data_IF_720966611491
#
_entry.id   IF_720966611491
#
_cell.length_a   1.000
_cell.length_b   1.000
_cell.length_c   1.000
_cell.angle_alpha   90.00
_cell.angle_beta   90.00
_cell.angle_gamma   90.00
#
_symmetry.space_group_name_H-M   'P 1'
#
loop_
_entity.id
_entity.type
_entity.pdbx_description
1 polymer ?
#
# COMPACT_ATOMS: atom_id res chain seq x y z
N UNK A 1 17.40 -14.30 -1.73
CA UNK A 1 17.16 -12.91 -2.56
C UNK A 1 18.04 -13.79 -3.89
N UNK A 2 17.57 -13.68 -4.66
CA UNK A 2 18.22 -14.24 -6.51
C UNK A 2 18.59 -13.02 -6.66
N UNK A 3 19.98 -13.32 -7.68
CA UNK A 3 20.46 -12.41 -8.68
C UNK A 3 19.78 -11.20 -9.17
N UNK A 4 18.68 -11.55 -9.88
CA UNK A 4 17.83 -10.81 -10.39
C UNK A 4 16.70 -9.80 -9.15
N UNK A 5 16.37 -10.23 -8.27
CA UNK A 5 15.82 -9.60 -7.30
C UNK A 5 16.90 -8.43 -6.34
N UNK A 6 17.99 -8.63 -6.28
CA UNK A 6 18.97 -8.06 -5.92
C UNK A 6 19.43 -6.72 -7.15
N UNK A 7 19.50 -7.15 -8.72
CA UNK A 7 19.46 -5.75 -9.18
C UNK A 7 18.71 -5.08 -9.62
N UNK A 8 17.24 -5.74 -9.34
CA UNK A 8 15.94 -4.91 -9.08
C UNK A 8 15.96 -3.78 -7.63
N UNK A 9 16.53 -4.33 -6.74
CA UNK A 9 16.78 -3.58 -5.68
C UNK A 9 17.50 -2.63 -5.68
N UNK A 10 18.73 -2.61 -6.61
CA UNK A 10 19.41 -1.38 -6.82
C UNK A 10 18.65 -0.04 -7.92
N UNK A 11 17.72 -1.07 -8.40
CA UNK A 11 17.25 -0.34 -9.79
C UNK A 11 16.35 0.94 -8.57
N UNK A 12 15.38 0.11 -7.76
CA UNK A 12 14.73 1.18 -6.62
C UNK A 12 15.51 1.51 -6.07
N UNK A 13 16.46 1.32 -5.37
CA UNK A 13 17.52 2.41 -4.76
C UNK A 13 17.96 3.51 -5.57
N UNK A 14 17.82 3.07 -6.78
CA UNK A 14 18.52 4.27 -7.96
C UNK A 14 17.36 5.72 -7.89
N UNK A 15 16.18 4.67 -8.46
CA UNK A 15 15.18 5.87 -8.45
C UNK A 15 14.75 6.43 -7.68
N UNK A 16 14.52 5.98 -6.07
CA UNK A 16 14.32 6.55 -4.81
C UNK A 16 15.84 8.00 -4.51
N UNK A 17 17.06 7.58 -5.08
CA UNK A 17 18.00 8.60 -4.21
C UNK A 17 17.70 9.37 -5.58
N UNK A 18 17.60 9.63 -7.12
CA UNK A 18 17.24 10.10 -7.54
C UNK A 18 16.51 11.10 -7.54
N UNK A 19 15.23 10.96 -6.52
CA UNK A 19 14.02 11.28 -6.32
C UNK A 19 14.40 12.11 -4.91
N UNK A 20 15.37 11.98 -4.27
CA UNK A 20 16.18 12.77 -3.00
C UNK A 20 15.43 12.22 -1.92
N UNK A 21 15.17 10.81 -2.34
CA UNK A 21 14.72 9.97 -0.88
C UNK A 21 16.23 9.57 -0.15
N UNK A 22 16.95 9.64 1.06
CA UNK A 22 17.50 8.80 1.91
C UNK A 22 17.25 7.27 1.88
N UNK A 23 17.72 6.46 1.33
CA UNK A 23 17.67 5.39 1.49
C UNK A 23 18.60 4.57 2.59
N UNK A 24 17.76 3.58 2.91
CA UNK A 24 18.93 2.56 3.77
C UNK A 24 19.90 1.91 3.33
N UNK A 25 20.93 0.91 4.52
CA UNK A 25 21.32 -0.33 3.63
C UNK A 25 20.09 -1.12 3.36
N UNK A 26 20.73 -2.07 2.51
CA UNK A 26 20.15 -3.44 2.47
C UNK A 26 19.96 -4.42 3.40
N UNK A 27 18.94 -5.13 3.51
CA UNK A 27 18.26 -5.96 4.59
C UNK A 27 18.99 -7.09 4.05
N UNK A 28 20.36 -7.47 3.98
CA UNK A 28 20.65 -8.70 4.01
C UNK A 28 21.27 -9.68 4.89
N UNK A 29 21.36 -9.49 6.24
CA UNK A 29 21.81 -10.34 7.20
C UNK A 29 21.36 -11.24 7.24
N UNK A 30 19.73 -11.08 7.32
CA UNK A 30 18.68 -12.30 7.39
C UNK A 30 17.92 -12.16 6.90
N UNK A 31 16.67 -13.17 6.09
CA UNK A 31 15.85 -13.00 5.45
C UNK A 31 14.08 -12.34 6.59
N UNK A 32 13.74 -10.92 5.32
CA UNK A 32 13.23 -9.76 6.07
C UNK A 32 12.19 -9.74 5.48
N UNK A 33 11.04 -8.88 5.64
CA UNK A 33 9.75 -8.80 5.26
C UNK A 33 9.31 -7.42 4.10
N UNK A 34 11.08 -6.46 4.48
CA UNK A 34 11.30 -5.49 3.56
C UNK A 34 12.96 -5.74 3.05
N UNK A 35 12.99 -5.42 1.81
CA UNK A 35 15.06 -5.20 1.27
C UNK A 35 15.17 -3.68 1.57
N UNK A 36 14.76 -2.62 1.93
CA UNK A 36 15.48 -1.04 1.94
C UNK A 36 14.16 -0.39 2.64
N UNK A 37 14.57 0.32 3.08
CA UNK A 37 13.30 1.68 3.78
C UNK A 37 14.20 3.06 3.04
N UNK A 38 13.41 3.70 2.67
CA UNK A 38 13.20 4.99 2.16
C UNK A 38 12.73 6.27 2.93
N UNK A 39 13.34 7.68 3.02
CA UNK A 39 12.46 8.41 3.60
C UNK A 39 12.89 9.85 2.66
N UNK A 40 11.85 10.73 2.63
CA UNK A 40 11.91 12.08 1.96
C UNK A 40 11.04 12.48 3.14
N UNK A 41 11.04 13.66 3.49
CA UNK A 41 10.68 14.48 4.73
C UNK A 41 9.88 13.31 5.85
N UNK A 42 8.46 13.88 5.83
CA UNK A 42 7.95 13.41 6.41
C UNK A 42 6.90 11.62 5.94
N UNK A 43 7.26 11.58 4.54
CA UNK A 43 7.36 10.14 3.90
C UNK A 43 8.25 9.34 4.29
N UNK A 44 7.81 8.30 4.87
CA UNK A 44 8.74 6.71 5.10
C UNK A 44 7.99 5.91 4.24
N UNK A 45 8.49 4.60 3.71
CA UNK A 45 8.59 3.60 3.02
C UNK A 45 9.69 2.62 2.99
N UNK A 46 8.53 1.18 3.52
CA UNK A 46 9.26 0.42 3.37
C UNK A 46 9.18 -0.52 2.27
N UNK A 47 9.96 -1.25 1.46
CA UNK A 47 9.81 -1.43 0.08
C UNK A 47 10.64 -3.27 0.16
N UNK A 48 9.57 -4.14 -0.41
CA UNK A 48 10.19 -5.72 -0.65
C UNK A 48 10.19 -5.64 -2.34
N UNK A 49 11.59 -6.11 -2.91
CA UNK A 49 11.53 -6.39 -4.17
C UNK A 49 11.06 -8.04 -4.14
N UNK A 50 10.12 -8.37 -5.07
CA UNK A 50 9.76 -9.43 -4.67
C UNK A 50 9.79 -10.19 -7.00
N UNK A 51 10.24 -11.27 -7.38
CA UNK A 51 9.84 -11.06 -8.67
C UNK A 51 8.58 -11.39 -9.28
N UNK A 52 8.05 -12.82 -8.47
CA UNK A 52 6.77 -13.05 -8.47
C UNK A 52 6.07 -12.64 -6.84
N UNK A 53 5.16 -11.70 -7.38
CA UNK A 53 4.51 -11.18 -5.48
C UNK A 53 3.51 -12.76 -4.99
N UNK A 54 2.92 -13.63 -5.84
CA UNK A 54 2.82 -14.95 -5.46
C UNK A 54 3.55 -15.40 -4.74
N UNK A 55 4.60 -15.25 -4.59
CA UNK A 55 5.85 -15.76 -3.84
C UNK A 55 5.66 -15.59 -2.25
N UNK A 56 5.52 -14.18 -1.48
CA UNK A 56 5.44 -13.17 -0.88
C UNK A 56 4.23 -14.12 -0.07
N UNK A 57 4.91 -14.43 1.28
CA UNK A 57 4.17 -14.82 2.49
C UNK A 57 3.23 -14.09 3.54
N UNK A 58 2.22 -14.64 3.83
CA UNK A 58 1.24 -14.01 4.56
C UNK A 58 1.61 -13.10 5.81
N UNK A 59 3.04 -14.36 6.42
CA UNK A 59 3.62 -13.95 7.10
C UNK A 59 4.58 -12.33 7.40
N UNK A 60 5.54 -12.70 6.30
CA UNK A 60 6.22 -11.48 6.14
C UNK A 60 5.44 -10.35 5.46
N UNK A 61 4.52 -10.57 5.18
CA UNK A 61 3.26 -8.59 4.66
C UNK A 61 2.28 -8.74 6.05
N UNK A 62 2.55 -9.54 6.86
CA UNK A 62 1.49 -9.01 8.30
C UNK A 62 2.81 -8.46 8.84
N UNK A 63 4.24 -8.96 9.23
CA UNK A 63 5.13 -8.53 9.66
C UNK A 63 4.81 -7.07 9.46
N UNK A 64 5.90 -6.72 8.16
CA UNK A 64 6.05 -5.79 7.17
C UNK A 64 4.81 -4.45 7.36
N UNK A 65 3.71 -5.00 7.19
CA UNK A 65 2.52 -3.87 8.21
C UNK A 65 2.32 -3.58 9.34
N UNK A 66 2.92 -4.61 10.00
CA UNK A 66 2.80 -4.39 11.39
C UNK A 66 4.04 -3.19 11.77
N UNK A 67 5.07 -3.60 11.42
CA UNK A 67 6.17 -2.47 11.31
C UNK A 67 5.84 -0.83 10.75
N UNK A 68 5.47 -0.76 9.58
CA UNK A 68 4.95 0.28 9.22
C UNK A 68 3.82 0.63 9.47
N UNK A 69 3.13 0.04 9.93
CA UNK A 69 2.24 0.93 11.30
C UNK A 69 2.29 1.49 12.30
N UNK A 70 3.47 1.13 13.17
CA UNK A 70 4.39 1.49 14.27
C UNK A 70 5.38 2.92 13.51
N UNK A 71 5.64 2.78 12.64
CA UNK A 71 6.62 4.08 12.61
C UNK A 71 5.79 5.08 11.47
N UNK A 72 4.91 4.63 11.07
CA UNK A 72 3.60 5.56 10.35
C UNK A 72 4.39 5.52 8.76
N UNK A 73 4.68 4.22 8.34
CA UNK A 73 5.00 4.35 7.05
C UNK A 73 4.27 3.50 5.92
N UNK A 74 4.23 3.78 4.87
CA UNK A 74 3.57 3.21 3.51
C UNK A 74 4.86 2.08 3.93
N UNK A 75 4.09 0.56 2.98
CA UNK A 75 4.56 -0.84 2.78
C UNK A 75 4.50 -0.83 1.36
N UNK A 76 4.84 -1.31 0.10
CA UNK A 76 5.14 -1.68 -0.72
C UNK A 76 5.88 -3.07 -1.41
N UNK A 77 4.96 -4.03 -2.40
CA UNK A 77 5.74 -4.43 -3.12
C UNK A 77 6.13 -4.10 -4.55
N UNK A 78 7.28 -4.26 -5.20
CA UNK A 78 8.31 -4.19 -6.56
C UNK A 78 8.00 -5.77 -7.00
N UNK A 79 7.09 -5.56 -8.08
CA UNK A 79 7.34 -7.26 -8.62
C UNK A 79 7.04 -6.87 -10.01
N UNK A 80 7.38 -8.07 -10.88
CA UNK A 80 6.83 -8.15 -12.57
C UNK A 80 5.82 -8.75 -13.00
N UNK A 81 5.80 -9.86 -12.20
CA UNK A 81 5.08 -10.81 -12.35
C UNK A 81 4.12 -11.16 -11.30
N UNK A 82 2.67 -12.14 -11.71
CA UNK A 82 1.80 -13.18 -10.63
C UNK A 82 1.97 -14.61 -10.70
N UNK A 83 2.52 -15.47 -10.61
CA UNK A 83 2.72 -16.84 -10.69
C UNK A 83 3.45 -17.03 -12.72
N UNK A 84 2.69 -16.91 -13.49
CA UNK A 84 2.89 -17.24 -14.98
C UNK A 84 2.48 -16.03 -15.96
N UNK A 85 1.90 -15.23 -15.07
CA UNK A 85 1.42 -13.56 -15.86
C UNK A 85 1.76 -12.10 -15.19
N UNK A 86 2.76 -11.58 -16.34
CA UNK A 86 3.44 -10.36 -15.75
C UNK A 86 1.96 -9.78 -15.33
N UNK A 87 2.80 -8.57 -14.13
CA UNK A 87 1.49 -7.45 -13.69
C UNK A 87 1.69 -6.27 -14.88
N UNK A 88 0.62 -5.57 -15.26
CA UNK A 88 0.33 -5.01 -16.20
C UNK A 88 1.29 -3.47 -15.49
N UNK A 89 1.58 -2.35 -16.04
CA UNK A 89 2.12 -1.53 -15.91
C UNK A 89 0.70 -0.43 -15.62
N UNK A 90 0.55 0.84 -14.92
CA UNK A 90 -0.04 1.69 -14.84
C UNK A 90 -1.09 1.25 -13.53
N UNK A 91 -0.97 0.07 -13.13
CA UNK A 91 -1.67 -0.89 -12.54
C UNK A 91 -1.24 -1.05 -10.77
N UNK A 92 -2.51 -0.65 -9.81
CA UNK A 92 -1.79 -1.12 -8.29
C UNK A 92 -2.71 -2.32 -8.17
N UNK A 93 -1.55 -3.37 -8.00
CA UNK A 93 -1.88 -4.62 -7.21
C UNK A 93 -2.10 -4.81 -5.33
N UNK A 94 -2.64 -5.87 -5.18
CA UNK A 94 -2.82 -5.80 -3.59
C UNK A 94 -2.25 -7.46 -3.19
N UNK A 95 -1.32 -7.69 -1.92
CA UNK A 95 -0.65 -9.18 -2.12
C UNK A 95 -0.85 -8.81 -0.27
N UNK A 96 -2.39 -9.62 0.65
CA UNK A 96 -1.95 -9.38 1.80
C UNK A 96 -2.31 -8.26 2.49
N UNK A 97 -3.60 -7.20 1.68
CA UNK A 97 -3.44 -5.62 2.41
C UNK A 97 -2.02 -5.00 2.10
N UNK A 98 -0.72 -5.44 0.97
CA UNK A 98 0.37 -4.47 1.07
C UNK A 98 0.17 -4.44 -0.27
N UNK A 99 0.12 -3.27 -0.86
CA UNK A 99 -0.01 -2.75 -2.53
C UNK A 99 1.55 -2.60 -2.81
N UNK A 100 1.22 -3.28 -4.36
CA UNK A 100 2.29 -3.65 -5.06
C UNK A 100 2.11 -3.10 -6.44
N UNK A 101 3.71 -2.82 -7.41
CA UNK A 101 3.50 -2.13 -8.62
C UNK A 101 4.77 -2.71 -9.66
N UNK A 102 4.30 -2.45 -10.76
CA UNK A 102 5.77 -3.05 -11.40
C UNK A 102 7.22 -1.96 -11.25
N UNK A 103 7.90 -2.27 -11.48
CA UNK A 103 9.22 -1.61 -11.35
C UNK A 103 9.02 -0.45 -12.24
N UNK A 104 8.24 -0.66 -13.33
CA UNK A 104 8.06 0.90 -14.53
C UNK A 104 7.21 1.86 -13.54
N UNK A 105 6.09 1.45 -13.36
CA UNK A 105 5.03 1.82 -12.68
C UNK A 105 5.87 2.42 -10.94
N UNK A 106 6.44 2.16 -10.58
CA UNK A 106 7.38 2.88 -9.41
C UNK A 106 8.27 3.76 -9.67
N UNK A 107 8.83 3.65 -10.43
CA UNK A 107 9.41 4.45 -11.29
C UNK A 107 8.47 5.78 -11.71
N UNK A 108 7.99 5.82 -12.49
CA UNK A 108 6.89 6.81 -13.01
C UNK A 108 6.22 7.48 -11.96
N UNK A 109 6.05 6.78 -10.56
CA UNK A 109 5.02 7.40 -9.55
C UNK A 109 6.35 8.24 -8.72
N UNK A 110 7.55 7.53 -8.68
CA UNK A 110 8.61 8.42 -7.36
C UNK A 110 9.05 9.70 -8.73
N UNK A 111 9.62 9.13 -10.46
CA UNK A 111 10.63 9.95 -10.61
C UNK A 111 9.62 11.19 -11.04
N UNK A 112 8.31 10.80 -11.34
CA UNK A 112 7.45 11.46 -12.65
C UNK A 112 6.07 12.07 -12.38
N UNK A 113 5.70 11.72 -10.90
CA UNK A 113 4.70 11.94 -9.77
C UNK A 113 3.31 11.51 -11.03
N UNK A 114 3.40 10.45 -11.63
CA UNK A 114 2.74 9.78 -12.66
C UNK A 114 1.79 8.89 -11.38
N UNK A 115 1.13 8.93 -10.88
CA UNK A 115 -0.05 7.98 -10.11
C UNK A 115 -1.02 6.95 -11.23
N UNK A 116 -0.88 5.65 -11.01
CA UNK A 116 -2.05 4.77 -11.44
C UNK A 116 -3.07 4.96 -10.57
N UNK A 117 -4.31 5.31 -12.27
CA UNK A 117 -5.81 5.06 -11.74
C UNK A 117 -6.29 3.93 -11.52
N UNK A 118 -5.54 2.65 -11.75
CA UNK A 118 -6.19 1.44 -11.99
C UNK A 118 -5.47 0.58 -11.01
N UNK A 119 -6.83 -0.10 -10.19
CA UNK A 119 -6.57 -1.17 -9.40
C UNK A 119 -6.75 -2.82 -9.88
N UNK A 120 -6.00 -3.61 -9.66
CA UNK A 120 -5.97 -5.38 -9.70
C UNK A 120 -6.64 -5.46 -8.32
N UNK A 121 -7.89 -6.82 -8.50
CA UNK A 121 -8.24 -7.35 -7.19
C UNK A 121 -9.25 -8.89 -8.05
N UNK A 122 -9.73 -8.98 -7.00
CA UNK A 122 -10.96 -10.28 -7.29
C UNK A 122 -11.94 -9.90 -8.28
N UNK A 123 -12.04 -10.71 -9.61
CA UNK A 123 -12.72 -9.91 -10.47
C UNK A 123 -12.68 -9.18 -11.51
N UNK A 124 -10.87 -9.00 -11.68
CA UNK A 124 -10.57 -7.91 -12.57
C UNK A 124 -9.87 -6.54 -12.34
N UNK A 125 -9.97 -5.35 -12.76
CA UNK A 125 -9.66 -4.34 -12.96
C UNK A 125 -10.27 -3.26 -12.50
N UNK A 126 -10.33 -2.50 -11.20
CA UNK A 126 -11.35 -1.56 -10.89
C UNK A 126 -10.77 -0.09 -10.56
N UNK A 127 -11.36 1.31 -10.65
CA UNK A 127 -11.26 2.16 -11.05
C UNK A 127 -11.64 2.40 -9.47
N UNK A 128 -10.81 3.46 -8.88
CA UNK A 128 -11.72 4.00 -7.69
C UNK A 128 -12.21 5.42 -8.01
N UNK A 129 -13.36 5.98 -7.55
CA UNK A 129 -14.23 7.00 -8.23
C UNK A 129 -14.59 7.88 -7.44
N UNK A 130 -14.29 8.90 -7.87
CA UNK A 130 -15.25 10.25 -7.09
C UNK A 130 -16.61 10.41 -7.00
N UNK A 131 -17.50 10.04 -6.35
CA UNK A 131 -18.78 10.09 -5.89
C UNK A 131 -19.35 10.82 -5.92
N UNK A 132 -18.29 12.08 -5.17
CA UNK A 132 -18.58 13.46 -4.42
C UNK A 132 -18.91 14.51 -6.09
N UNK A 133 -17.94 14.05 -6.46
CA UNK A 133 -17.62 15.05 -8.05
C UNK A 133 -18.96 14.36 -9.18
N UNK A 134 -19.14 13.13 -9.46
CA UNK A 134 -20.35 12.58 -9.65
C UNK A 134 -21.07 13.16 -9.40
N UNK A 135 -22.07 13.04 -8.23
CA UNK A 135 -23.29 13.36 -7.88
C UNK A 135 -23.24 14.62 -8.15
N UNK A 136 -22.44 15.50 -7.63
CA UNK A 136 -22.30 17.34 -8.40
C UNK A 136 -22.39 17.36 -9.67
N UNK A 137 -21.62 16.74 -10.66
CA UNK A 137 -21.75 16.98 -11.80
C UNK A 137 -23.27 16.87 -12.31
N UNK A 138 -23.76 15.20 -11.95
CA UNK A 138 -24.78 15.22 -12.27
C UNK A 138 -25.90 16.41 -11.96
N UNK A 139 -26.33 16.70 -11.02
CA UNK A 139 -26.86 17.56 -10.25
C UNK A 139 -26.79 18.84 -11.00
N UNK A 140 -25.59 19.27 -11.53
CA UNK A 140 -25.19 20.95 -12.11
C UNK A 140 -26.41 20.39 -13.82
N UNK A 141 -26.22 19.20 -14.47
CA UNK A 141 -26.54 18.68 -15.53
C UNK A 141 -28.46 18.07 -15.78
N UNK A 142 -28.60 18.73 -14.30
CA UNK A 142 -29.98 18.21 -13.97
C UNK A 142 -30.88 16.91 -14.03
N UNK A 143 -29.84 15.93 -14.29
CA UNK A 143 -29.84 14.39 -14.69
C UNK A 143 -30.24 13.85 -12.85
N UNK A 144 -31.23 12.68 -13.43
CA UNK A 144 -31.64 11.95 -12.09
C UNK A 144 -30.91 10.91 -12.34
N UNK A 145 -30.60 10.02 -10.76
CA UNK A 145 -29.86 8.77 -10.90
C UNK A 145 -30.24 7.58 -12.21
N UNK A 146 -31.40 7.43 -11.79
CA UNK A 146 -32.15 6.77 -13.80
C UNK A 146 -31.30 6.95 -14.62
N UNK A 147 -31.31 8.28 -15.30
CA UNK A 147 -30.54 8.64 -16.54
C UNK A 147 -29.52 8.28 -16.84
N UNK A 148 -28.89 9.03 -15.56
CA UNK A 148 -26.98 8.66 -15.75
C UNK A 148 -27.10 7.12 -15.59
N UNK A 149 -27.79 6.18 -14.98
CA UNK A 149 -27.73 4.82 -14.91
C UNK A 149 -27.64 3.66 -15.92
N UNK A 150 -29.10 4.41 -16.71
CA UNK A 150 -29.17 3.80 -17.95
C UNK A 150 -27.97 4.52 -19.23
N UNK A 151 -27.92 5.77 -19.34
CA UNK A 151 -27.11 6.18 -20.39
C UNK A 151 -25.53 5.42 -20.28
N UNK A 152 -25.34 4.96 -19.24
CA UNK A 152 -24.06 4.04 -18.44
C UNK A 152 -23.97 2.59 -18.88
N UNK A 153 -25.42 2.01 -18.60
CA UNK A 153 -25.78 0.61 -18.85
C UNK A 153 -25.80 -0.04 -17.75
N UNK A 154 -25.95 0.40 -16.59
CA UNK A 154 -25.57 -0.05 -14.88
C UNK A 154 -26.92 0.12 -14.04
N UNK A 155 -27.10 -0.20 -13.10
CA UNK A 155 -28.21 -0.15 -12.65
C UNK A 155 -28.47 1.14 -11.55
N UNK A 156 -29.57 1.51 -11.43
CA UNK A 156 -29.32 2.57 -10.42
C UNK A 156 -29.08 2.35 -8.80
N UNK A 157 -29.28 1.17 -8.38
CA UNK A 157 -28.09 0.98 -7.10
C UNK A 157 -26.50 1.20 -7.43
N UNK A 158 -26.45 0.10 -8.55
CA UNK A 158 -24.62 1.00 -8.93
C UNK A 158 -24.04 2.39 -8.82
N UNK A 159 -25.15 3.29 -9.34
CA UNK A 159 -24.55 4.64 -9.37
C UNK A 159 -24.99 5.23 -8.02
N UNK A 160 -26.37 4.52 -6.93
CA UNK A 160 -26.00 5.39 -5.95
C UNK A 160 -24.93 4.74 -4.87
N UNK A 161 -24.32 3.53 -5.26
CA UNK A 161 -23.32 2.95 -4.35
C UNK A 161 -21.85 4.19 -4.76
N UNK A 162 -21.89 4.33 -5.98
CA UNK A 162 -20.70 5.06 -6.86
C UNK A 162 -20.88 6.43 -5.97
N UNK A 163 -21.76 7.10 -6.40
CA UNK A 163 -21.85 8.51 -5.36
C UNK A 163 -21.91 8.62 -4.02
N UNK A 164 -21.91 7.14 -3.54
CA UNK A 164 -21.87 6.91 -1.71
C UNK A 164 -20.70 6.31 -1.18
N UNK A 165 -19.39 6.53 -2.48
CA UNK A 165 -18.45 5.79 -2.25
C UNK A 165 -18.08 4.08 -1.62
N UNK A 166 -19.45 3.49 -2.14
CA UNK A 166 -19.61 2.23 -1.17
C UNK A 166 -19.37 1.31 -2.43
N UNK A 167 -19.11 1.29 -3.55
CA UNK A 167 -18.79 0.22 -4.92
C UNK A 167 -17.45 0.99 -5.62
N UNK A 168 -16.65 0.19 -6.25
CA UNK A 168 -15.69 0.36 -7.22
C UNK A 168 -16.31 0.40 -8.78
N UNK A 169 -15.74 1.17 -9.32
CA UNK A 169 -16.37 0.92 -10.47
C UNK A 169 -15.42 0.26 -11.55
N UNK A 170 -16.30 -0.24 -12.63
CA UNK A 170 -14.97 -0.97 -13.37
C UNK A 170 -14.24 -0.24 -14.44
N UNK A 171 -13.34 -0.56 -15.39
CA UNK A 171 -12.27 0.70 -15.99
C UNK A 171 -13.66 1.05 -17.21
N UNK A 172 -14.32 -0.24 -17.72
CA UNK A 172 -15.03 0.90 -18.88
C UNK A 172 -16.68 1.22 -18.53
N UNK A 173 -16.91 1.34 -16.69
CA UNK A 173 -17.87 1.75 -16.32
C UNK A 173 -17.18 3.43 -15.55
N UNK A 174 -15.90 3.71 -15.23
CA UNK A 174 -15.37 4.74 -15.02
C UNK A 174 -15.09 5.25 -16.55
N UNK A 175 -14.71 5.02 -17.81
CA UNK A 175 -14.92 5.33 -18.95
C UNK A 175 -16.74 5.89 -19.44
N UNK A 176 -17.30 5.15 -19.40
CA UNK A 176 -18.83 5.50 -19.43
C UNK A 176 -19.16 6.75 -18.89
N UNK A 177 -18.44 6.61 -17.21
CA UNK A 177 -18.93 7.89 -16.81
C UNK A 177 -18.13 9.03 -17.35
N UNK A 178 -17.04 9.06 -17.52
CA UNK A 178 -16.48 10.20 -18.00
C UNK A 178 -16.96 10.79 -19.42
N UNK A 179 -17.04 10.03 -20.00
CA UNK A 179 -18.00 10.11 -21.55
C UNK A 179 -19.43 11.13 -21.22
N UNK A 180 -20.10 10.73 -20.19
CA UNK A 180 -21.23 11.10 -19.87
C UNK A 180 -21.27 12.35 -19.17
N UNK A 181 -20.73 12.69 -18.42
CA UNK A 181 -20.85 13.48 -17.25
C UNK A 181 -19.47 14.68 -17.94
N UNK A 182 -18.47 13.97 -18.77
CA UNK A 182 -17.57 15.52 -18.83
C UNK A 182 -16.54 15.81 -18.09
N UNK A 183 -16.59 15.11 -17.03
CA UNK A 183 -15.39 14.89 -15.68
C UNK A 183 -14.67 14.27 -15.55
N UNK A 184 -13.24 14.11 -15.68
CA UNK A 184 -12.59 13.04 -14.71
C UNK A 184 -13.24 12.92 -13.17
N UNK A 185 -13.64 11.34 -13.63
CA UNK A 185 -14.02 10.99 -12.25
C UNK A 185 -12.85 9.58 -11.49
N UNK A 186 -12.34 9.54 -11.47
CA UNK A 186 -11.21 8.44 -11.48
C UNK A 186 -10.29 9.39 -10.11
N UNK A 187 -10.04 8.36 -8.97
CA UNK A 187 -8.87 9.01 -8.09
C UNK A 187 -7.42 8.37 -8.41
N UNK A 188 -6.46 8.85 -8.55
CA UNK A 188 -5.44 8.49 -8.56
C UNK A 188 -4.99 7.45 -6.72
N UNK A 189 -3.94 6.56 -7.13
CA UNK A 189 -3.91 5.26 -6.00
C UNK A 189 -2.41 6.36 -5.40
N UNK A 190 -2.73 6.60 -4.43
CA UNK A 190 -1.42 6.35 -3.43
C UNK A 190 -0.60 5.18 -3.09
N UNK A 191 0.51 4.92 -3.55
CA UNK A 191 1.43 3.83 -2.91
C UNK A 191 1.78 4.93 -1.17
N UNK A 192 1.73 5.68 -1.33
CA UNK A 192 3.05 6.37 -0.29
C UNK A 192 1.57 6.31 0.78
N UNK A 193 0.84 6.19 0.65
CA UNK A 193 -0.61 6.22 1.64
C UNK A 193 -0.62 5.51 3.08
N UNK A 194 0.01 6.38 4.06
CA UNK A 194 -0.09 5.39 5.52
C UNK A 194 -1.46 4.43 5.83
N UNK A 195 -1.25 3.49 6.23
CA UNK A 195 -2.40 2.55 6.03
C UNK A 195 -3.03 3.10 7.44
N UNK A 196 -4.65 3.58 6.49
CA UNK A 196 -5.22 4.49 8.03
C UNK A 196 -6.56 3.26 8.98
N UNK A 197 -5.80 2.68 10.06
CA UNK A 197 -6.35 2.32 11.46
C UNK A 197 -7.34 1.25 10.71
N UNK A 198 -6.88 -0.13 9.78
CA UNK A 198 -6.94 -1.23 9.68
C UNK A 198 -7.56 -2.04 10.58
N UNK A 199 -8.47 -1.73 11.52
CA UNK A 199 -8.70 -2.82 12.62
C UNK A 199 -7.37 -3.06 13.37
N UNK A 200 -7.07 -2.55 14.58
CA UNK A 200 -6.00 -2.57 15.75
C UNK A 200 -5.45 -4.28 15.30
N UNK A 201 -4.49 -4.77 14.63
CA UNK A 201 -4.13 -6.04 14.36
C UNK A 201 -3.69 -6.83 16.24
N UNK A 202 -4.67 -7.84 16.40
CA UNK A 202 -4.91 -8.31 17.61
C UNK A 202 -3.69 -8.23 18.39
N UNK A 203 -4.05 -7.27 19.36
CA UNK A 203 -2.48 -7.07 20.51
C UNK A 203 -2.23 -8.66 21.02
N UNK A 204 -3.22 -9.87 21.02
CA UNK A 204 -3.21 -10.95 21.58
C UNK A 204 -1.89 -11.59 21.26
N UNK A 205 -1.64 -11.82 19.87
CA UNK A 205 -0.28 -12.49 19.48
C UNK A 205 1.07 -12.18 19.82
N UNK A 206 1.21 -10.81 19.88
CA UNK A 206 2.81 -10.41 19.92
C UNK A 206 2.91 -10.69 22.02
N UNK A 207 2.17 -10.88 22.65
CA UNK A 207 2.21 -11.28 23.69
C UNK A 207 2.61 -12.93 24.00
N UNK A 208 2.58 -13.96 22.96
CA UNK A 208 3.26 -15.12 23.01
C UNK A 208 4.48 -15.14 22.36
N UNK A 209 5.11 -14.40 21.93
CA UNK A 209 6.40 -14.61 21.26
C UNK A 209 7.79 -14.48 22.89
N UNK A 210 7.03 -13.95 23.64
CA UNK A 210 7.67 -13.56 24.65
C UNK A 210 8.80 -14.44 25.39
N UNK A 211 9.02 -15.65 25.29
CA UNK A 211 9.33 -16.61 26.65
C UNK A 211 10.40 -17.62 25.71
N UNK A 212 11.66 -17.00 24.89
CA UNK A 212 12.88 -18.04 24.47
C UNK A 212 13.92 -17.30 24.65
N UNK A 213 14.09 -15.76 24.69
CA UNK A 213 15.18 -15.34 24.92
C UNK A 213 15.29 -14.37 26.24
N UNK A 214 16.11 -14.48 27.07
CA UNK A 214 16.36 -14.26 28.65
C UNK A 214 16.97 -13.03 28.60
N UNK A 215 17.76 -12.32 27.63
CA UNK A 215 17.61 -11.02 27.21
C UNK A 215 16.90 -10.08 27.06
N UNK A 216 16.22 -10.46 25.99
CA UNK A 216 14.94 -9.89 25.49
C UNK A 216 13.86 -9.89 26.58
N UNK A 217 13.78 -10.05 27.33
CA UNK A 217 12.76 -10.88 28.38
C UNK A 217 13.07 -9.38 29.79
N UNK A 218 14.72 -8.76 29.88
CA UNK A 218 15.15 -8.18 30.74
C UNK A 218 14.86 -6.86 30.25
N UNK A 219 15.25 -6.38 28.76
CA UNK A 219 14.84 -5.88 27.97
C UNK A 219 13.27 -4.84 28.06
N UNK A 220 12.71 -5.57 27.65
CA UNK A 220 11.53 -5.65 27.52
C UNK A 220 10.74 -5.43 28.95
N UNK A 221 10.95 -5.56 30.19
CA UNK A 221 11.06 -5.33 31.27
C UNK A 221 11.72 -4.02 31.93
N UNK A 222 12.66 -3.79 31.06
CA UNK A 222 13.41 -1.85 31.23
C UNK A 222 12.14 -1.25 30.65
N UNK A 223 11.07 -1.81 29.54
CA UNK A 223 10.56 -0.96 28.36
C UNK A 223 9.32 -0.93 29.15
N UNK A 224 8.95 -1.37 30.09
CA UNK A 224 7.15 -2.22 30.28
C UNK A 224 6.43 -1.11 29.87
N UNK A 225 6.66 0.66 30.03
CA UNK A 225 5.65 1.39 30.14
C UNK A 225 5.61 1.90 28.61
N UNK A 226 6.36 1.13 27.71
CA UNK A 226 6.44 1.46 26.26
C UNK A 226 5.42 0.49 25.35
N UNK A 227 5.29 0.95 23.94
CA UNK A 227 4.35 -0.46 23.26
C UNK A 227 5.51 -0.65 22.83
N UNK A 228 5.70 -1.70 22.66
CA UNK A 228 6.53 -2.53 22.17
C UNK A 228 5.94 -4.04 21.13
N UNK A 229 6.65 -4.18 20.02
CA UNK A 229 6.43 -5.20 19.16
C UNK A 229 7.13 -6.32 18.70
N UNK A 230 7.46 -7.23 18.80
CA UNK A 230 8.53 -8.15 18.49
C UNK A 230 8.15 -8.54 17.16
N UNK A 231 9.38 -8.72 16.47
CA UNK A 231 9.32 -9.46 14.88
C UNK A 231 10.24 -10.30 14.64
N UNK A 232 10.27 -10.60 13.41
CA UNK A 232 11.20 -11.82 13.16
C UNK A 232 11.65 -11.70 12.18
N UNK A 233 11.58 -11.27 10.98
CA UNK A 233 11.62 -10.95 9.71
C UNK A 233 11.94 -9.35 9.30
N UNK A 234 12.58 -8.68 10.34
CA UNK A 234 13.07 -7.43 9.78
C UNK A 234 14.92 -7.68 10.34
N UNK A 235 15.53 -6.82 10.06
CA UNK A 235 16.87 -6.18 10.51
C UNK A 235 17.03 -5.99 12.41
N UNK A 236 16.20 -5.80 12.76
CA UNK A 236 15.78 -5.48 13.93
C UNK A 236 15.22 -6.57 14.81
N UNK A 237 15.25 -6.56 15.87
CA UNK A 237 14.16 -7.55 16.37
C UNK A 237 12.93 -7.45 17.11
N UNK A 238 12.76 -6.03 17.79
CA UNK A 238 11.71 -5.50 18.02
C UNK A 238 11.18 -3.74 17.56
N UNK A 239 10.12 -3.28 17.70
CA UNK A 239 10.01 -2.22 17.24
C UNK A 239 9.34 -1.76 18.52
N UNK A 240 9.57 0.07 19.08
CA UNK A 240 9.21 0.44 20.19
C UNK A 240 8.27 1.69 19.61
N UNK A 241 7.25 1.88 20.62
CA UNK A 241 6.67 3.03 20.30
C UNK A 241 6.08 3.95 21.69
N UNK A 242 7.26 5.44 21.62
CA UNK A 242 6.89 5.79 22.73
C UNK A 242 6.04 7.01 22.52
N UNK A 243 5.52 6.85 23.14
CA UNK A 243 4.18 8.11 23.58
C UNK A 243 4.43 9.31 23.70
N UNK A 244 4.22 10.41 22.88
CA UNK A 244 4.77 11.34 22.65
C UNK A 244 4.90 12.77 23.70
N UNK A 245 4.25 11.97 24.90
CA UNK A 245 4.04 13.02 26.10
C UNK A 245 5.08 12.50 27.16
N UNK A 246 6.02 11.68 26.52
CA UNK A 246 7.60 11.64 27.36
C UNK A 246 8.84 12.23 26.69
N UNK A 247 8.59 12.60 25.84
CA UNK A 247 9.52 13.79 25.35
C UNK A 247 9.29 15.12 25.55
N UNK A 248 9.39 15.36 26.82
CA UNK A 248 10.38 16.54 27.48
C UNK A 248 12.12 16.23 27.23
N UNK A 249 12.51 17.42 26.01
CA UNK A 249 13.96 17.77 26.18
C UNK A 249 14.00 18.77 26.73
#
# INVERSE_FOLDING_TARGET
MTYRETEKVKAAEAVLKEAGFTVSQRCCSRPSCFDIAARKKESLIFIKVQHDIGCVSPYDSLELRIIAEQVSAASLFISEKTRDKPLEDDTVYSRYNVLAVTPKTFENIVLRGVYPLVQAGPGGYYVEIDGEAIRRRRQELGLSVGEVAEKIGISRRTLYGYERGMAKASVTAAYNLLCTLGIPVAKPVDIFEVPKNRRKPLRAKARQIFTRNKLLHRIFKKLAGCNIVAVRKAPFDFVVTVPKESMKI
#
